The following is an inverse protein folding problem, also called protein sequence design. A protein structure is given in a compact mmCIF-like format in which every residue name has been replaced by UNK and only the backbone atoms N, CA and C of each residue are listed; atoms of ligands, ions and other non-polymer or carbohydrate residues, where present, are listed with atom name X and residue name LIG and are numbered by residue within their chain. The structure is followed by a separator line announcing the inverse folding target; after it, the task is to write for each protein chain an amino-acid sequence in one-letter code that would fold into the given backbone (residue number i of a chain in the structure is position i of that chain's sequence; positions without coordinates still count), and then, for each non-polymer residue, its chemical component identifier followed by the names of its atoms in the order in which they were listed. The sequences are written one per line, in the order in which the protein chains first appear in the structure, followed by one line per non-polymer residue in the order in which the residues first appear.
data_IF_524357724651
#
_entry.id   IF_524357724651
#
_cell.length_a   1.000
_cell.length_b   1.000
_cell.length_c   1.000
_cell.angle_alpha   90.00
_cell.angle_beta   90.00
_cell.angle_gamma   90.00
#
_symmetry.space_group_name_H-M   'P 1'
#
loop_
_entity.id
_entity.type
_entity.pdbx_description
1 polymer ?
#
# COMPACT_ATOMS: atom_id res chain seq x y z
N UNK A 1 21.75 7.77 36.79
CA UNK A 1 21.63 7.31 35.15
C UNK A 1 22.68 6.26 35.05
N UNK A 2 21.72 4.82 35.28
CA UNK A 2 23.12 3.46 34.62
C UNK A 2 22.98 3.61 33.27
N UNK A 3 24.44 3.27 32.90
CA UNK A 3 24.77 3.11 31.39
C UNK A 3 23.78 1.77 30.90
N UNK A 4 22.86 2.02 29.67
CA UNK A 4 22.47 0.92 29.22
C UNK A 4 23.40 0.77 28.21
N UNK A 5 23.23 -0.67 28.76
CA UNK A 5 24.48 -1.89 27.98
C UNK A 5 23.16 -2.04 26.91
N UNK A 6 23.67 -1.57 25.81
CA UNK A 6 23.14 -1.76 24.67
C UNK A 6 22.91 -2.81 24.34
N UNK A 7 21.95 -3.85 24.49
CA UNK A 7 21.65 -5.25 24.18
C UNK A 7 21.75 -5.66 22.54
N UNK A 8 21.98 -5.72 21.71
CA UNK A 8 21.79 -6.40 20.49
C UNK A 8 20.41 -6.45 20.51
N UNK A 9 19.47 -5.89 19.14
CA UNK A 9 18.33 -5.78 19.61
C UNK A 9 17.23 -4.78 19.95
N UNK A 10 17.57 -3.99 20.70
CA UNK A 10 16.78 -3.52 21.11
C UNK A 10 15.48 -2.27 20.19
N UNK A 11 16.31 -1.63 19.12
CA UNK A 11 15.39 -1.24 18.18
C UNK A 11 14.27 -1.67 17.45
N UNK A 12 14.96 -3.52 17.06
CA UNK A 12 13.85 -4.66 16.81
C UNK A 12 12.60 -4.62 17.32
N UNK A 13 13.23 -4.60 18.92
CA UNK A 13 12.26 -4.75 20.26
C UNK A 13 11.22 -4.18 20.09
N UNK A 14 11.72 -2.50 19.99
CA UNK A 14 10.70 -1.68 20.14
C UNK A 14 9.64 -1.61 18.52
N UNK A 15 10.45 -1.59 17.46
CA UNK A 15 9.47 -1.69 16.39
C UNK A 15 8.80 -3.14 16.42
N UNK A 16 9.22 -4.01 17.02
CA UNK A 16 8.13 -5.42 16.90
C UNK A 16 6.86 -5.01 17.90
N UNK A 17 7.55 -4.59 19.12
CA UNK A 17 6.50 -4.02 20.36
C UNK A 17 5.06 -3.17 20.15
N UNK A 18 5.82 -2.09 19.06
CA UNK A 18 4.36 -1.46 18.52
C UNK A 18 3.65 -1.97 16.97
N UNK A 19 4.59 -3.03 16.56
CA UNK A 19 3.25 -3.83 15.56
C UNK A 19 2.77 -4.77 15.82
N UNK A 20 2.95 -5.27 17.14
CA UNK A 20 2.17 -6.35 17.87
C UNK A 20 1.61 -6.26 18.12
N UNK A 21 0.50 -5.15 18.19
CA UNK A 21 -1.07 -4.59 18.24
C UNK A 21 -1.44 -4.19 16.88
N UNK A 22 -0.99 -4.04 15.91
CA UNK A 22 -1.20 -3.86 14.38
C UNK A 22 -1.64 -5.41 13.95
N UNK A 23 -0.86 -6.13 14.14
CA UNK A 23 -0.40 -7.58 12.88
C UNK A 23 -0.35 -8.41 14.07
N UNK A 24 -0.60 -9.38 13.51
CA UNK A 24 -0.11 -11.25 13.76
C UNK A 24 1.52 -10.95 13.79
N UNK A 25 2.07 -11.08 14.70
CA UNK A 25 3.28 -11.31 14.59
C UNK A 25 3.76 -13.13 13.86
N UNK A 26 4.69 -12.99 13.45
CA UNK A 26 5.33 -14.20 12.81
C UNK A 26 5.70 -15.47 14.13
N UNK A 27 5.77 -16.45 14.56
CA UNK A 27 6.04 -17.22 16.11
C UNK A 27 7.81 -17.22 15.85
N UNK A 28 8.49 -16.68 15.15
CA UNK A 28 9.72 -16.34 14.99
C UNK A 28 10.20 -15.39 15.86
N UNK A 29 9.19 -14.14 15.34
CA UNK A 29 9.34 -12.48 16.16
C UNK A 29 8.83 -13.08 17.64
N UNK A 30 7.71 -13.57 17.94
CA UNK A 30 7.22 -13.94 19.17
C UNK A 30 8.36 -14.22 20.09
N UNK A 31 9.18 -15.63 19.42
CA UNK A 31 10.18 -16.31 20.10
C UNK A 31 11.41 -15.59 20.68
N UNK A 32 12.00 -14.49 19.29
CA UNK A 32 13.13 -13.46 19.90
C UNK A 32 12.60 -12.40 20.92
N UNK A 33 11.24 -12.01 21.05
CA UNK A 33 10.53 -10.66 21.41
C UNK A 33 10.73 -11.53 23.76
N UNK A 34 10.73 -12.79 23.57
CA UNK A 34 10.04 -13.59 24.30
C UNK A 34 11.91 -13.66 25.54
N UNK A 35 12.67 -13.55 24.33
CA UNK A 35 14.17 -14.03 24.55
C UNK A 35 14.48 -12.58 25.22
N UNK A 36 13.83 -11.85 24.15
CA UNK A 36 14.55 -10.30 24.25
C UNK A 36 14.19 -9.63 26.08
N UNK A 37 12.89 -10.21 26.26
CA UNK A 37 12.12 -9.56 27.67
C UNK A 37 12.87 -10.26 28.62
N UNK A 38 13.20 -11.10 28.66
CA UNK A 38 14.11 -12.12 29.67
C UNK A 38 15.71 -11.37 29.43
N UNK A 39 16.08 -10.56 28.92
CA UNK A 39 17.52 -10.04 29.00
C UNK A 39 17.53 -8.64 29.24
N UNK A 40 16.52 -8.04 28.99
CA UNK A 40 16.41 -6.48 29.05
C UNK A 40 15.42 -5.60 29.21
N UNK A 41 15.59 -5.57 30.88
CA UNK A 41 15.13 -4.59 31.39
C UNK A 41 13.81 -3.16 31.21
N UNK A 42 14.97 -3.24 30.56
CA UNK A 42 13.83 -1.51 29.72
C UNK A 42 13.40 -1.49 28.74
N UNK A 43 13.75 -2.97 27.86
CA UNK A 43 12.61 -2.80 26.85
C UNK A 43 11.38 -3.51 27.22
N UNK A 44 11.42 -4.63 28.60
CA UNK A 44 10.56 -4.79 29.16
C UNK A 44 9.75 -3.81 29.80
N UNK A 45 10.06 -2.65 30.11
CA UNK A 45 9.16 -1.76 31.26
C UNK A 45 8.65 -0.79 29.94
N UNK A 46 9.25 -0.34 28.67
CA UNK A 46 9.24 0.10 27.47
C UNK A 46 7.56 -0.81 27.13
N UNK A 47 7.87 -1.74 26.70
CA UNK A 47 6.45 -2.99 26.84
C UNK A 47 5.44 -2.29 27.65
N UNK A 48 5.90 -2.88 28.62
CA UNK A 48 4.78 -2.84 29.63
C UNK A 48 4.31 -1.16 29.66
N UNK A 49 5.23 -0.25 29.60
CA UNK A 49 4.60 1.52 29.48
C UNK A 49 3.74 1.82 27.91
N UNK A 50 3.56 0.45 27.34
CA UNK A 50 2.77 1.06 26.10
C UNK A 50 1.48 0.19 26.12
N UNK A 51 1.20 -1.08 26.80
CA UNK A 51 0.42 -1.50 27.00
C UNK A 51 -0.32 -0.95 28.34
N UNK A 52 0.21 0.00 29.37
CA UNK A 52 -0.75 0.69 30.72
C UNK A 52 -0.88 2.03 29.56
N UNK A 53 -0.40 2.64 28.73
CA UNK A 53 -0.57 4.05 27.81
C UNK A 53 -1.85 3.56 27.04
N UNK A 54 -1.80 2.55 26.00
CA UNK A 54 -2.88 1.83 25.38
C UNK A 54 -4.21 1.46 26.27
N UNK A 55 -4.00 0.77 27.26
CA UNK A 55 -5.37 0.56 28.02
C UNK A 55 -5.53 1.83 29.04
N UNK A 56 -4.64 2.89 28.93
CA UNK A 56 -5.59 4.49 29.62
C UNK A 56 -6.36 4.82 28.33
N UNK A 57 -5.71 5.01 27.31
CA UNK A 57 -5.94 5.32 25.98
C UNK A 57 -7.59 5.08 25.47
N UNK A 58 -7.96 3.84 26.23
CA UNK A 58 -9.15 2.71 25.63
C UNK A 58 -10.16 3.30 27.31
N UNK A 59 -9.65 3.49 28.09
CA UNK A 59 -10.29 3.79 29.06
C UNK A 59 -10.76 5.24 29.32
N UNK A 60 -10.01 6.14 28.36
CA UNK A 60 -9.99 7.56 27.88
C UNK A 60 -11.42 7.43 26.18
N UNK A 61 -11.56 6.49 26.00
CA UNK A 61 -12.73 6.34 25.36
C UNK A 61 -13.84 7.69 25.80
N UNK A 62 -13.53 8.52 25.35
CA UNK A 62 -14.70 9.93 25.57
C UNK A 62 -16.03 8.98 25.46
N UNK A 63 -16.85 8.93 26.75
CA UNK A 63 -18.14 9.00 26.73
C UNK A 63 -18.77 10.02 25.46
N UNK A 64 -18.66 9.82 24.22
CA UNK A 64 -18.98 10.33 23.11
C UNK A 64 -20.70 9.48 23.04
N UNK A 65 -21.53 9.96 23.63
CA UNK A 65 -22.78 9.66 23.82
C UNK A 65 -22.79 9.92 21.83
N UNK A 66 -22.54 9.12 20.68
CA UNK A 66 -22.29 8.62 19.46
C UNK A 66 -23.58 7.94 19.06
N UNK A 67 -24.62 8.56 19.00
CA UNK A 67 -26.10 8.04 18.11
C UNK A 67 -25.48 7.12 17.69
N UNK A 68 -25.82 5.64 18.46
CA UNK A 68 -24.42 5.04 17.99
C UNK A 68 -25.00 4.10 16.40
N UNK A 69 -26.42 4.16 15.85
CA UNK A 69 -26.56 4.55 14.61
C UNK A 69 -25.83 4.91 13.50
N UNK A 70 -25.74 5.83 13.25
CA UNK A 70 -24.94 7.31 12.68
C UNK A 70 -23.58 7.07 12.24
N UNK A 71 -23.05 6.61 13.27
CA UNK A 71 -21.51 6.02 13.17
C UNK A 71 -21.30 5.43 13.09
N UNK A 72 -22.17 3.83 13.44
CA UNK A 72 -21.79 2.79 12.43
C UNK A 72 -22.21 2.79 11.18
N UNK A 73 -23.25 3.92 10.60
CA UNK A 73 -23.94 3.44 9.21
C UNK A 73 -22.50 4.22 8.65
N UNK A 74 -21.47 4.97 9.30
CA UNK A 74 -20.86 6.37 8.56
C UNK A 74 -19.39 5.14 8.52
N UNK A 75 -19.07 4.29 9.20
CA UNK A 75 -18.01 3.06 9.20
C UNK A 75 -18.31 2.12 8.72
N UNK A 76 -19.41 1.83 8.51
CA UNK A 76 -19.38 0.48 7.33
C UNK A 76 -19.75 0.87 6.14
N UNK A 77 -20.47 1.89 5.67
CA UNK A 77 -20.63 3.05 4.33
C UNK A 77 -18.75 2.99 3.74
N UNK A 78 -18.18 2.96 4.68
CA UNK A 78 -16.62 3.08 4.48
C UNK A 78 -16.02 1.84 3.77
N UNK A 79 -16.08 1.62 4.96
CA UNK A 79 -15.69 -0.12 4.69
C UNK A 79 -16.25 -1.54 3.77
N UNK A 80 -17.41 -0.64 3.42
CA UNK A 80 -18.40 -1.30 2.15
C UNK A 80 -17.59 -0.76 1.08
N UNK A 81 -17.16 0.41 0.76
CA UNK A 81 -16.29 1.09 -0.59
C UNK A 81 -14.90 0.42 -0.53
N UNK A 82 -14.27 0.03 0.54
CA UNK A 82 -12.84 -0.20 1.01
C UNK A 82 -12.82 -1.86 0.03
N UNK A 83 -13.98 -2.31 0.89
CA UNK A 83 -13.82 -3.72 0.51
C UNK A 83 -14.15 -3.89 -1.19
N UNK A 84 -15.31 -3.32 -1.88
CA UNK A 84 -15.61 -2.98 -2.82
C UNK A 84 -14.03 -2.93 -3.77
N UNK A 85 -13.45 -1.48 -3.71
CA UNK A 85 -12.36 -1.37 -4.41
C UNK A 85 -10.89 -2.00 -4.55
N UNK A 86 -10.99 -2.95 -3.25
CA UNK A 86 -10.15 -3.85 -3.06
C UNK A 86 -10.55 -5.42 -4.37
N UNK A 87 -11.79 -5.60 -4.30
CA UNK A 87 -12.44 -6.64 -5.44
C UNK A 87 -12.25 -6.30 -6.64
N UNK A 88 -12.30 -4.70 -6.65
CA UNK A 88 -12.16 -4.21 -8.33
C UNK A 88 -10.90 -3.91 -8.74
N UNK A 89 -9.91 -4.12 -8.09
CA UNK A 89 -8.60 -4.23 -7.72
C UNK A 89 -8.22 -5.37 -8.65
N UNK A 90 -8.95 -6.32 -7.86
CA UNK A 90 -8.06 -7.74 -8.32
C UNK A 90 -8.83 -8.28 -9.72
N UNK A 91 -9.91 -7.71 -10.38
CA UNK A 91 -10.78 -8.29 -11.59
C UNK A 91 -10.39 -7.11 -12.63
N UNK A 92 -9.73 -5.61 -12.32
CA UNK A 92 -9.65 -4.34 -13.05
C UNK A 92 -8.51 -5.00 -14.72
N UNK A 93 -7.64 -6.15 -14.45
CA UNK A 93 -6.82 -6.45 -15.45
C UNK A 93 -7.78 -7.36 -15.85
N UNK A 94 -8.06 -8.31 -15.48
CA UNK A 94 -9.64 -9.50 -16.62
C UNK A 94 -10.33 -8.52 -17.37
N UNK A 95 -11.10 -7.05 -16.71
CA UNK A 95 -12.07 -6.40 -17.88
C UNK A 95 -11.24 -5.52 -18.71
N UNK A 96 -9.69 -5.13 -18.28
CA UNK A 96 -9.17 -4.28 -18.81
C UNK A 96 -8.99 -4.97 -20.39
N UNK A 97 -8.34 -6.64 -19.92
CA UNK A 97 -8.07 -7.30 -21.29
C UNK A 97 -9.63 -7.88 -22.17
N UNK A 98 -10.50 -8.04 -21.56
CA UNK A 98 -11.96 -8.42 -22.28
C UNK A 98 -12.60 -7.01 -22.96
N UNK A 99 -12.08 -5.68 -22.84
CA UNK A 99 -12.14 -4.93 -23.62
C UNK A 99 -11.41 -4.59 -24.43
N UNK A 100 -10.41 -5.01 -24.74
CA UNK A 100 -9.35 -5.24 -25.88
C UNK A 100 -9.50 -6.14 -26.55
N UNK A 101 -9.93 -7.36 -26.19
CA UNK A 101 -10.36 -8.41 -27.16
C UNK A 101 -11.84 -7.93 -27.69
N UNK A 102 -12.94 -7.28 -26.91
CA UNK A 102 -14.27 -6.55 -27.65
C UNK A 102 -13.65 -6.06 -28.77
N UNK A 103 -12.89 -4.79 -28.90
CA UNK A 103 -12.59 -3.94 -29.61
C UNK A 103 -12.05 -4.39 -30.80
N UNK A 104 -11.12 -5.32 -30.52
CA UNK A 104 -10.76 -6.47 -31.71
C UNK A 104 -11.55 -6.51 -32.91
N UNK A 105 -12.43 -7.64 -31.96
CA UNK A 105 -13.39 -8.33 -32.45
C UNK A 105 -14.51 -7.34 -33.32
N UNK A 106 -14.68 -6.66 -32.77
CA UNK A 106 -15.37 -5.41 -33.30
C UNK A 106 -14.91 -5.29 -34.42
N UNK A 107 -13.21 -4.54 -34.28
CA UNK A 107 -12.86 -4.20 -35.55
C UNK A 107 -13.12 -5.17 -37.05
N UNK A 108 -12.32 -6.43 -36.59
CA UNK A 108 -12.17 -7.54 -37.20
C UNK A 108 -13.48 -7.98 -38.10
N UNK A 109 -14.71 -7.52 -37.56
CA UNK A 109 -16.45 -7.97 -37.85
C UNK A 109 -16.20 -6.34 -38.90
N UNK A 110 -16.06 -5.37 -38.51
CA UNK A 110 -16.22 -3.90 -39.63
C UNK A 110 -14.97 -4.27 -41.05
N UNK A 111 -13.91 -5.05 -40.46
CA UNK A 111 -13.32 -4.76 -41.69
C UNK A 111 -13.65 -5.81 -42.80
N UNK A 112 -14.11 -6.93 -42.38
CA UNK A 112 -14.68 -8.00 -42.88
C UNK A 112 -16.00 -7.06 -43.60
N UNK A 113 -17.11 -6.45 -43.29
CA UNK A 113 -18.05 -5.85 -43.83
C UNK A 113 -17.45 -4.61 -44.72
N UNK A 114 -16.79 -4.19 -44.37
CA UNK A 114 -16.18 -3.26 -45.68
C UNK A 114 -14.92 -3.70 -46.68
N UNK A 115 -14.55 -4.85 -46.10
CA UNK A 115 -13.71 -5.41 -47.59
C UNK A 115 -14.87 -6.17 -48.01
N UNK A 116 -15.82 -6.55 -47.81
CA UNK A 116 -17.03 -7.12 -48.92
C UNK A 116 -17.34 -6.35 -49.98
N UNK A 117 -17.20 -5.03 -49.87
CA UNK A 117 -17.47 -4.11 -50.76
C UNK A 117 -16.25 -3.34 -50.94
N UNK A 118 -14.89 -3.63 -51.58
CA UNK A 118 -14.13 -3.25 -52.51
C UNK A 118 -13.56 -3.94 -53.71
N UNK A 119 -13.55 -3.10 -54.85
CA UNK A 119 -14.04 -3.78 -56.72
C UNK A 119 -12.34 -4.44 -56.57
N UNK A 120 -12.74 -5.59 -57.56
CA UNK A 120 -11.82 -5.98 -58.78
C UNK A 120 -10.47 -4.89 -59.30
N UNK A 121 -9.22 -5.54 -57.69
CA UNK A 121 -7.68 -5.07 -58.30
C UNK A 121 -7.55 -5.97 -58.95
N UNK A 122 -7.60 -6.22 -60.57
CA UNK A 122 -7.44 -7.54 -61.38
C UNK A 122 -5.56 -6.40 -61.87
N UNK A 123 -4.23 -7.56 -61.52
CA UNK A 123 -2.99 -7.10 -62.00
C UNK A 123 -2.23 -6.17 -61.35
N UNK A 124 -1.03 -6.62 -61.17
CA UNK A 124 -0.02 -7.64 -61.37
C UNK A 124 1.21 -8.07 -61.30
N UNK A 125 1.49 -9.68 -60.95
CA UNK A 125 2.65 -9.61 -61.00
C UNK A 125 3.69 -9.65 -59.51
N UNK A 126 4.43 -10.11 -58.72
CA UNK A 126 5.45 -10.93 -58.16
C UNK A 126 6.74 -10.10 -57.81
N UNK A 127 7.36 -10.51 -57.23
CA UNK A 127 8.55 -10.31 -56.83
C UNK A 127 8.91 -8.62 -55.93
N UNK A 128 9.53 -9.22 -54.58
CA UNK A 128 10.82 -8.88 -54.37
C UNK A 128 11.37 -9.31 -52.75
N UNK A 129 11.71 -10.53 -52.65
CA UNK A 129 12.07 -10.88 -51.58
C UNK A 129 13.24 -9.51 -50.70
N UNK A 130 13.35 -9.22 -49.75
CA UNK A 130 14.04 -8.62 -49.65
C UNK A 130 14.57 -9.44 -47.59
N UNK A 131 15.83 -9.58 -47.58
CA UNK A 131 16.50 -9.78 -46.51
C UNK A 131 16.94 -8.89 -45.73
N UNK A 132 17.54 -9.53 -44.39
CA UNK A 132 18.61 -9.14 -43.50
C UNK A 132 17.88 -8.29 -42.51
N UNK A 133 17.77 -8.92 -41.38
CA UNK A 133 19.18 -8.49 -40.59
C UNK A 133 18.75 -6.77 -39.53
N UNK A 134 18.50 -6.87 -39.06
CA UNK A 134 18.94 -5.81 -37.72
C UNK A 134 17.80 -6.34 -35.94
N UNK A 135 18.76 -7.14 -35.29
CA UNK A 135 19.19 -7.16 -33.88
C UNK A 135 17.94 -5.83 -32.90
N UNK A 136 17.15 -6.52 -31.95
CA UNK A 136 16.93 -5.77 -30.76
C UNK A 136 17.63 -4.53 -30.43
N UNK A 137 17.53 -3.54 -29.99
CA UNK A 137 17.80 -2.87 -28.96
C UNK A 137 16.27 -2.89 -28.01
N UNK A 138 15.79 -4.08 -26.80
CA UNK A 138 16.47 -3.59 -25.82
C UNK A 138 16.17 -2.19 -25.17
N UNK A 139 15.04 -2.03 -24.23
CA UNK A 139 15.04 -1.24 -23.11
C UNK A 139 15.60 0.51 -23.25
N UNK A 140 14.52 1.33 -23.44
CA UNK A 140 14.56 2.95 -22.29
C UNK A 140 13.24 3.19 -22.57
N UNK A 141 12.21 2.77 -21.58
CA UNK A 141 11.21 3.82 -21.56
C UNK A 141 11.08 3.42 -19.41
N UNK A 142 11.93 3.90 -18.94
CA UNK A 142 11.68 3.41 -17.74
C UNK A 142 12.53 4.22 -17.09
N UNK A 143 12.70 5.84 -17.56
CA UNK A 143 13.38 6.98 -16.44
C UNK A 143 12.56 8.35 -16.62
N UNK A 144 11.53 8.48 -16.76
CA UNK A 144 10.55 9.47 -16.58
C UNK A 144 9.67 9.72 -15.13
N UNK A 145 10.01 9.01 -14.25
CA UNK A 145 9.20 9.14 -12.73
C UNK A 145 11.04 9.10 -11.90
N UNK A 146 11.23 10.48 -11.77
CA UNK A 146 12.25 10.20 -10.75
C UNK A 146 11.98 12.07 -10.90
N UNK A 147 10.78 12.53 -10.66
CA UNK A 147 11.14 13.93 -9.66
C UNK A 147 9.89 14.22 -8.68
N UNK A 148 9.67 13.38 -7.80
CA UNK A 148 9.08 13.29 -6.60
C UNK A 148 9.77 15.17 -6.16
N UNK A 149 9.45 16.16 -5.79
CA UNK A 149 10.02 17.16 -5.25
C UNK A 149 9.57 16.65 -3.66
N UNK A 150 10.89 17.24 -2.74
CA UNK A 150 10.95 17.01 -1.38
C UNK A 150 10.49 18.22 -1.20
N UNK A 151 9.01 17.92 -0.64
CA UNK A 151 8.35 19.11 0.31
C UNK A 151 9.23 19.39 1.97
N UNK A 152 10.23 20.52 1.55
CA UNK A 152 10.71 20.61 2.72
C UNK A 152 9.55 21.38 4.03
N UNK A 153 9.43 20.34 4.22
CA UNK A 153 8.22 21.28 5.59
C UNK A 153 8.63 21.29 6.86
N UNK A 154 9.62 22.54 7.12
CA UNK A 154 10.07 22.79 8.22
C UNK A 154 9.02 22.98 8.79
N UNK A 155 8.25 22.33 9.92
CA UNK A 155 7.33 22.28 10.96
C UNK A 155 8.20 22.55 12.32
N UNK A 156 8.86 23.77 12.16
CA UNK A 156 9.33 24.14 13.81
C UNK A 156 8.22 24.35 14.72
N UNK A 157 8.03 23.15 15.41
CA UNK A 157 6.81 23.39 16.22
C UNK A 157 7.47 24.02 17.69
N UNK A 158 7.21 25.11 17.92
CA UNK A 158 8.17 25.71 19.39
C UNK A 158 6.70 25.12 20.54
N UNK A 159 7.88 24.83 21.41
CA UNK A 159 7.13 23.88 22.69
C UNK A 159 6.52 25.53 23.55
N UNK A 160 5.38 25.48 23.15
CA UNK A 160 4.68 26.02 24.31
C UNK A 160 4.24 25.51 25.70
N UNK A 161 5.48 25.77 26.56
CA UNK A 161 5.29 26.34 27.85
C UNK A 161 3.79 26.27 28.33
N UNK A 162 4.14 25.37 29.44
CA UNK A 162 3.55 24.70 30.55
C UNK A 162 2.75 26.88 31.32
N UNK A 163 1.35 26.03 31.66
CA UNK A 163 0.76 26.70 32.10
C UNK A 163 -0.11 25.84 33.41
N UNK A 164 0.81 26.06 34.48
CA UNK A 164 -0.10 25.31 36.15
C UNK A 164 -1.04 25.22 36.28
N UNK A 165 -1.77 24.70 36.48
CA UNK A 165 -2.84 23.98 37.59
C UNK A 165 -2.49 22.95 38.51
N UNK A 166 -2.64 24.22 39.74
CA UNK A 166 -2.42 23.22 40.79
C UNK A 166 -3.39 24.02 41.72
N UNK A 167 -3.87 23.97 42.81
CA UNK A 167 -4.34 22.46 43.31
C UNK A 167 -6.31 22.31 42.75
#
# INVERSE_FOLDING_TARGET
MKLSKRVFGCSKFRYLASEARDILLSPKNRAFMDRHRAVCDECAAYENDLYCGLNFLGTYNLDVDLDGTRFVNRVMRRLHIFRARDTLRYWSPALMGAGIAAITIMLTIHLVVQGAISPQYSGSSFASTHKSNKLFPLLNLQSQLRHSPKGDADGSYHPLLLRNYNP
#
